data_IF_454751304355
#
_entry.id   IF_454751304355
#
_cell.length_a   1.000
_cell.length_b   1.000
_cell.length_c   1.000
_cell.angle_alpha   90.00
_cell.angle_beta   90.00
_cell.angle_gamma   90.00
#
_symmetry.space_group_name_H-M   'P 1'
#
loop_
_entity.id
_entity.type
_entity.pdbx_description
1 polymer ?
#
# COMPACT_ATOMS: atom_id res chain seq x y z
N UNK A 1 -7.94 8.37 -4.48
CA UNK A 1 -6.12 8.35 -4.24
C UNK A 1 -5.42 7.58 -3.46
N UNK A 2 -4.32 6.95 -3.84
CA UNK A 2 -3.84 5.78 -2.54
C UNK A 2 -2.86 7.00 -2.41
N UNK A 3 -3.10 7.12 -0.70
CA UNK A 3 -2.20 8.35 0.30
C UNK A 3 -1.06 8.07 -0.09
N UNK A 4 0.29 8.96 -0.03
CA UNK A 4 1.67 8.65 0.20
C UNK A 4 2.16 8.20 1.58
N UNK A 5 2.69 7.09 1.32
CA UNK A 5 2.95 6.46 2.21
C UNK A 5 3.67 7.00 3.39
N UNK A 6 4.62 8.14 2.78
CA UNK A 6 5.46 8.70 4.07
C UNK A 6 4.05 9.41 4.80
N UNK A 7 3.00 9.77 4.56
CA UNK A 7 2.25 10.79 5.27
C UNK A 7 1.06 9.72 6.08
N UNK A 8 1.16 8.42 5.45
CA UNK A 8 0.49 7.56 5.83
C UNK A 8 0.34 7.01 7.82
N UNK A 9 1.94 7.40 8.15
CA UNK A 9 2.23 6.96 9.54
C UNK A 9 3.51 8.06 10.40
N UNK A 10 3.12 8.76 11.02
CA UNK A 10 4.20 9.64 11.84
C UNK A 10 5.51 9.02 11.96
N UNK A 11 5.50 7.93 12.16
CA UNK A 11 6.48 6.61 12.20
C UNK A 11 7.66 6.88 11.14
N UNK A 12 7.18 7.63 9.79
CA UNK A 12 7.91 7.20 8.69
C UNK A 12 8.63 8.39 8.10
N UNK A 13 8.22 9.47 8.13
CA UNK A 13 8.64 11.03 8.16
C UNK A 13 10.05 11.46 9.11
N UNK A 14 9.50 11.08 10.36
CA UNK A 14 10.71 11.49 11.30
C UNK A 14 12.10 10.57 10.67
N UNK A 15 12.19 9.30 10.54
CA UNK A 15 13.47 8.69 10.50
C UNK A 15 14.13 9.24 9.09
N UNK A 16 12.91 9.36 8.20
CA UNK A 16 13.38 10.43 6.70
C UNK A 16 13.92 11.82 6.53
N UNK A 17 13.36 12.52 7.46
CA UNK A 17 13.99 13.77 8.11
C UNK A 17 15.72 13.76 8.68
N UNK A 18 15.58 12.66 9.77
CA UNK A 18 16.96 12.30 9.83
C UNK A 18 17.91 11.91 9.40
N UNK A 19 17.56 11.49 7.99
CA UNK A 19 18.49 11.18 7.38
C UNK A 19 18.85 12.02 6.57
N UNK A 20 17.71 12.81 5.82
CA UNK A 20 17.81 14.20 5.13
C UNK A 20 18.87 15.29 5.52
N UNK A 21 18.52 15.13 6.86
CA UNK A 21 19.45 16.10 8.37
C UNK A 21 20.91 15.59 7.76
N UNK A 22 20.81 14.31 7.94
CA UNK A 22 22.55 13.48 7.98
C UNK A 22 23.15 13.98 6.55
N UNK A 23 21.92 13.49 5.32
CA UNK A 23 22.99 14.13 4.42
C UNK A 23 23.12 15.44 3.96
N UNK A 24 22.22 16.26 4.62
CA UNK A 24 23.37 18.06 4.24
C UNK A 24 24.28 18.05 5.26
N UNK A 25 24.53 17.35 6.51
CA UNK A 25 25.84 17.15 7.22
C UNK A 25 27.02 17.02 6.04
N UNK A 26 26.91 15.40 5.90
CA UNK A 26 27.47 15.12 4.87
C UNK A 26 27.64 15.62 3.60
N UNK A 27 27.24 16.02 2.54
CA UNK A 27 27.26 16.88 1.68
C UNK A 27 28.19 17.98 1.94
N UNK A 28 27.77 18.81 3.26
CA UNK A 28 28.72 20.17 3.29
C UNK A 28 29.44 20.07 3.89
N UNK A 29 29.98 18.73 4.82
CA UNK A 29 31.23 18.32 5.01
C UNK A 29 32.55 18.13 3.71
N UNK A 30 31.61 17.49 2.84
CA UNK A 30 32.65 16.95 1.46
C UNK A 30 32.82 18.24 0.72
N UNK A 31 31.88 19.37 0.69
CA UNK A 31 32.18 20.24 -0.13
C UNK A 31 33.19 21.46 0.59
N UNK A 32 33.26 21.56 2.20
CA UNK A 32 33.65 22.34 2.78
C UNK A 32 34.97 21.87 2.97
N UNK A 33 35.37 20.46 3.30
CA UNK A 33 36.66 20.06 3.85
C UNK A 33 37.76 19.45 2.51
N UNK A 34 37.03 19.12 1.21
CA UNK A 34 37.47 18.34 0.29
C UNK A 34 38.12 19.97 -0.85
N UNK A 35 37.15 20.46 -0.83
CA UNK A 35 36.79 21.11 -1.98
C UNK A 35 37.42 22.83 -1.32
N UNK A 36 37.88 23.10 -0.20
CA UNK A 36 37.87 24.41 0.54
C UNK A 36 36.95 25.44 0.51
N UNK A 37 35.88 25.22 0.05
CA UNK A 37 34.88 25.97 -0.40
C UNK A 37 34.03 26.59 1.14
N UNK A 38 34.08 28.19 1.20
CA UNK A 38 32.95 28.77 1.89
C UNK A 38 31.94 28.24 2.41
N UNK A 39 31.73 27.74 3.72
CA UNK A 39 30.66 27.28 4.88
C UNK A 39 29.14 27.47 4.24
N UNK A 40 29.08 29.10 3.84
CA UNK A 40 27.99 29.66 3.82
C UNK A 40 27.29 29.17 2.35
N UNK A 41 28.11 29.06 1.19
CA UNK A 41 27.63 28.35 -0.16
C UNK A 41 27.23 26.63 0.22
N UNK A 42 28.23 26.27 0.78
CA UNK A 42 28.24 24.80 0.69
C UNK A 42 27.01 24.05 1.68
N UNK A 43 26.14 25.12 2.38
CA UNK A 43 25.24 24.78 3.48
C UNK A 43 23.90 24.50 2.32
N UNK A 44 23.94 26.05 1.40
CA UNK A 44 22.86 26.16 0.61
C UNK A 44 22.44 25.44 -0.53
N UNK A 45 23.97 25.06 -0.93
CA UNK A 45 23.81 23.97 -1.92
C UNK A 45 23.82 22.58 -1.46
N UNK A 46 23.53 22.17 -0.17
CA UNK A 46 23.43 21.06 0.22
C UNK A 46 21.79 20.60 0.95
N UNK A 47 21.28 22.40 1.74
CA UNK A 47 19.93 22.19 1.64
C UNK A 47 19.11 21.98 0.43
N UNK A 48 19.18 22.76 -0.75
CA UNK A 48 18.86 23.01 -1.91
C UNK A 48 18.66 21.30 -2.69
N UNK A 49 20.24 20.66 -3.12
CA UNK A 49 20.09 19.30 -3.16
C UNK A 49 19.46 18.17 -2.79
N UNK A 50 19.54 18.30 -1.19
CA UNK A 50 18.56 17.52 -0.73
C UNK A 50 17.48 17.33 -0.66
N UNK A 51 16.85 19.05 -0.62
CA UNK A 51 15.76 19.48 -0.67
C UNK A 51 15.07 19.01 -2.12
N UNK A 52 15.42 19.48 -3.12
CA UNK A 52 15.61 18.85 -4.83
C UNK A 52 15.19 17.21 -4.74
N UNK A 53 16.52 16.56 -3.89
CA UNK A 53 16.42 15.21 -4.04
C UNK A 53 15.10 14.38 -3.62
N UNK A 54 14.74 15.31 -2.10
CA UNK A 54 13.53 14.37 -1.52
C UNK A 54 12.59 14.94 -2.40
N UNK A 55 12.14 16.00 -3.01
CA UNK A 55 10.80 16.55 -3.92
C UNK A 55 10.94 15.14 -5.21
N UNK A 56 11.85 14.87 -5.16
CA UNK A 56 12.22 14.04 -6.89
C UNK A 56 11.90 12.67 -6.67
N UNK A 57 12.41 12.55 -5.27
CA UNK A 57 11.91 11.31 -4.28
C UNK A 57 10.28 11.23 -3.79
N UNK A 58 10.09 11.65 -3.76
CA UNK A 58 8.39 12.16 -3.61
C UNK A 58 7.42 11.62 -4.64
N UNK A 59 8.19 12.21 -5.68
CA UNK A 59 7.17 11.93 -7.17
C UNK A 59 7.31 10.44 -7.53
N UNK A 60 8.63 10.06 -7.16
CA UNK A 60 8.56 8.75 -7.67
C UNK A 60 7.85 7.50 -7.04
N UNK A 61 7.17 7.83 -6.00
CA UNK A 61 6.10 7.06 -5.56
C UNK A 61 5.14 6.81 -6.45
N UNK A 62 4.33 8.04 -6.87
CA UNK A 62 3.96 7.70 -8.12
C UNK A 62 3.89 6.95 -9.45
N UNK A 63 5.07 6.94 -9.71
CA UNK A 63 5.60 6.07 -11.33
C UNK A 63 5.68 4.46 -10.47
N UNK A 64 6.51 4.46 -9.63
CA UNK A 64 6.68 2.85 -9.21
C UNK A 64 5.48 1.90 -9.21
N UNK A 65 4.25 2.76 -8.61
CA UNK A 65 3.46 1.66 -8.57
C UNK A 65 2.14 1.69 -9.62
N UNK A 66 2.19 2.24 -10.92
CA UNK A 66 1.76 2.17 -11.99
C UNK A 66 2.10 1.11 -12.94
N UNK A 67 3.73 1.02 -12.76
CA UNK A 67 4.05 -0.10 -13.99
C UNK A 67 5.33 -0.30 -13.59
N UNK A 68 5.10 -2.05 -12.80
CA UNK A 68 6.23 -2.64 -12.57
C UNK A 68 7.16 -3.48 -13.04
N UNK A 69 7.50 -2.90 -14.26
CA UNK A 69 8.74 -3.49 -15.13
C UNK A 69 9.90 -2.67 -15.15
N UNK A 70 10.66 -3.66 -15.10
CA UNK A 70 12.02 -3.33 -14.99
C UNK A 70 12.73 -2.41 -15.66
N UNK A 71 12.59 -1.85 -16.82
CA UNK A 71 12.44 -1.19 -18.19
C UNK A 71 12.04 0.27 -17.33
N UNK A 72 11.09 0.41 -16.84
CA UNK A 72 10.28 1.83 -16.35
C UNK A 72 11.41 2.33 -14.95
N UNK A 73 11.64 1.47 -14.32
CA UNK A 73 12.52 1.94 -13.06
C UNK A 73 13.58 2.59 -13.88
N UNK A 74 14.64 1.95 -14.74
CA UNK A 74 15.85 2.08 -15.01
C UNK A 74 15.84 3.38 -15.84
N UNK A 75 14.64 3.71 -16.44
CA UNK A 75 13.85 4.78 -17.29
C UNK A 75 14.37 5.97 -16.12
N UNK A 76 13.07 5.69 -14.97
CA UNK A 76 12.90 6.49 -13.49
C UNK A 76 14.03 6.92 -13.34
N UNK A 77 15.60 5.74 -13.06
CA UNK A 77 16.25 6.32 -12.07
C UNK A 77 17.34 7.27 -12.85
N UNK A 78 17.28 6.81 -14.60
CA UNK A 78 18.20 7.95 -15.32
C UNK A 78 17.67 9.25 -15.22
N UNK A 79 16.26 9.41 -15.58
CA UNK A 79 15.92 10.41 -15.74
C UNK A 79 15.87 11.62 -14.42
N UNK A 80 15.56 10.39 -13.26
CA UNK A 80 15.53 10.98 -11.97
C UNK A 80 16.92 11.69 -11.11
N UNK A 81 18.31 10.75 -11.41
CA UNK A 81 19.78 11.30 -11.52
C UNK A 81 19.64 12.70 -12.67
N UNK A 82 19.31 12.90 -13.69
CA UNK A 82 19.40 14.22 -14.75
C UNK A 82 18.90 15.01 -14.27
N UNK A 83 17.67 14.40 -13.80
CA UNK A 83 16.65 15.85 -13.21
C UNK A 83 17.31 16.50 -11.98
N UNK A 84 18.10 15.66 -10.73
CA UNK A 84 18.37 15.60 -9.67
C UNK A 84 19.77 16.68 -10.21
N UNK A 85 20.62 16.70 -11.43
CA UNK A 85 22.27 17.11 -11.69
C UNK A 85 21.69 18.25 -12.09
N UNK A 86 20.03 18.74 -13.05
CA UNK A 86 20.14 19.92 -13.65
C UNK A 86 19.43 20.09 -12.77
N UNK A 87 18.69 20.00 -11.59
CA UNK A 87 18.34 21.35 -10.54
C UNK A 87 19.37 21.83 -9.62
N UNK A 88 20.25 20.68 -9.66
CA UNK A 88 21.50 21.01 -8.67
C UNK A 88 22.30 22.09 -9.43
N UNK A 89 22.55 22.19 -10.62
CA UNK A 89 22.84 23.30 -11.43
C UNK A 89 22.90 24.36 -11.36
N UNK A 90 20.88 24.44 -11.51
CA UNK A 90 20.10 25.73 -11.61
C UNK A 90 20.41 26.27 -9.75
N UNK A 91 20.73 25.99 -9.44
CA UNK A 91 20.63 26.44 -8.09
C UNK A 91 22.00 27.15 -8.00
N UNK A 92 22.91 25.78 -8.33
CA UNK A 92 24.68 26.73 -8.90
C UNK A 92 24.64 27.82 -9.65
N UNK A 93 23.63 28.39 -10.41
CA UNK A 93 23.70 28.93 -11.41
C UNK A 93 23.42 30.39 -11.24
N UNK A 94 22.38 30.43 -9.86
CA UNK A 94 21.36 31.30 -8.95
C UNK A 94 22.83 31.78 -8.33
N UNK A 95 23.46 30.81 -7.21
CA UNK A 95 23.79 31.33 -6.44
C UNK A 95 25.24 32.05 -6.89
N UNK A 96 25.89 31.72 -8.23
CA UNK A 96 27.02 32.04 -8.51
C UNK A 96 27.01 33.51 -9.67
N UNK A 97 25.62 33.05 -10.47
CA UNK A 97 25.44 34.03 -11.29
C UNK A 97 24.44 35.83 -10.69
N UNK A 98 23.87 35.30 -9.93
CA UNK A 98 22.69 36.50 -9.27
C UNK A 98 23.24 36.93 -7.51
N UNK A 99 23.67 35.84 -6.78
CA UNK A 99 24.40 36.27 -5.16
C UNK A 99 25.43 37.02 -5.55
N UNK A 100 26.42 36.66 -6.88
CA UNK A 100 27.66 36.65 -6.77
C UNK A 100 28.72 36.38 -5.75
N UNK A 101 28.31 35.01 -5.29
CA UNK A 101 28.84 34.50 -4.55
C UNK A 101 30.23 34.06 -5.18
N UNK A 102 31.47 33.82 -5.15
CA UNK A 102 32.46 32.99 -5.80
C UNK A 102 32.41 31.83 -5.12
N UNK A 103 31.89 30.44 -6.47
CA UNK A 103 31.98 29.29 -5.25
C UNK A 103 32.75 27.87 -6.41
N UNK A 104 33.20 26.82 -6.20
CA UNK A 104 33.96 26.04 -6.57
C UNK A 104 32.78 25.48 -8.08
N UNK A 105 33.87 25.72 -9.29
CA UNK A 105 33.36 25.18 -10.17
C UNK A 105 32.11 23.30 -10.05
N UNK A 106 31.17 23.91 -10.48
CA UNK A 106 30.36 22.83 -10.42
C UNK A 106 30.59 21.34 -10.70
N UNK A 107 31.81 21.18 -12.13
CA UNK A 107 31.98 20.54 -12.18
C UNK A 107 32.54 19.30 -11.44
N UNK A 108 33.62 20.01 -10.83
CA UNK A 108 34.51 19.39 -9.87
C UNK A 108 33.25 18.81 -8.82
N UNK A 109 32.35 19.08 -8.68
CA UNK A 109 31.06 18.49 -7.64
C UNK A 109 30.42 17.02 -7.89
N UNK A 110 30.38 17.31 -9.43
CA UNK A 110 29.71 16.29 -10.28
C UNK A 110 30.47 14.93 -9.50
N UNK A 111 31.41 14.28 -9.82
CA UNK A 111 31.92 12.83 -9.37
C UNK A 111 31.52 12.74 -7.82
N UNK A 112 31.31 13.62 -7.19
CA UNK A 112 30.97 13.55 -5.35
C UNK A 112 29.50 13.34 -5.22
N UNK A 113 28.42 14.25 -6.01
CA UNK A 113 27.11 14.10 -6.10
C UNK A 113 26.96 12.68 -6.94
N UNK A 114 27.24 12.10 -7.71
CA UNK A 114 27.27 11.02 -8.32
C UNK A 114 27.37 9.83 -7.46
N UNK A 115 28.51 9.96 -6.63
CA UNK A 115 29.02 8.78 -5.57
C UNK A 115 27.78 8.95 -4.86
N UNK A 116 27.05 9.93 -4.18
CA UNK A 116 26.29 9.97 -3.26
C UNK A 116 24.84 9.96 -4.16
N UNK A 117 24.51 10.86 -5.30
CA UNK A 117 23.07 10.09 -5.29
C UNK A 117 22.82 9.09 -6.52
N UNK A 118 23.58 8.35 -6.68
CA UNK A 118 23.30 7.22 -7.23
C UNK A 118 22.43 5.86 -6.17
N UNK A 119 23.83 5.50 -5.25
CA UNK A 119 23.07 4.69 -4.59
C UNK A 119 21.67 5.18 -3.13
N UNK A 120 22.01 6.19 -3.57
CA UNK A 120 20.42 7.55 -2.65
C UNK A 120 19.36 6.93 -3.57
N UNK A 121 18.92 7.47 -4.76
CA UNK A 121 18.53 6.90 -5.69
C UNK A 121 17.77 5.65 -5.52
N UNK A 122 19.18 4.59 -5.89
CA UNK A 122 18.75 2.64 -6.19
C UNK A 122 18.04 2.52 -4.72
N UNK A 123 18.51 3.39 -3.20
CA UNK A 123 17.76 3.12 -2.05
C UNK A 123 16.63 3.41 -2.35
N UNK A 124 16.14 4.23 -2.55
CA UNK A 124 14.61 5.08 -2.88
C UNK A 124 13.60 4.37 -3.32
N UNK A 125 14.36 3.74 -4.36
CA UNK A 125 13.71 2.78 -5.72
C UNK A 125 12.98 1.59 -4.74
N UNK A 126 14.00 0.55 -4.37
CA UNK A 126 13.99 -0.57 -3.56
C UNK A 126 12.99 -0.17 -2.24
N UNK A 127 13.38 0.98 -1.74
CA UNK A 127 12.26 0.84 -0.58
C UNK A 127 11.08 1.00 -0.87
N UNK A 128 10.65 1.77 -1.89
CA UNK A 128 9.12 1.42 -2.47
C UNK A 128 8.50 0.26 -3.32
N UNK A 129 9.32 -0.25 -3.95
CA UNK A 129 9.47 -1.76 -4.41
C UNK A 129 9.04 -2.61 -2.70
N UNK A 130 9.64 -2.59 -1.76
CA UNK A 130 9.48 -3.17 -0.52
C UNK A 130 8.47 -2.80 -0.03
N UNK A 131 7.30 -1.65 0.32
CA UNK A 131 6.28 -1.66 0.20
C UNK A 131 5.38 -2.04 -0.58
N UNK A 132 5.45 -2.26 -1.61
CA UNK A 132 4.56 -2.36 -2.64
C UNK A 132 4.24 -4.00 -2.44
N UNK A 133 5.26 -4.83 -2.44
CA UNK A 133 5.84 -5.99 -2.04
C UNK A 133 5.18 -6.75 -0.84
N UNK A 134 5.74 -6.15 0.35
CA UNK A 134 4.70 -6.19 1.40
C UNK A 134 3.01 -5.52 1.32
N UNK A 135 2.56 -4.98 0.33
CA UNK A 135 1.13 -4.85 0.15
C UNK A 135 0.70 -5.38 0.08
N UNK A 136 0.93 -6.05 -1.08
CA UNK A 136 0.84 -7.35 -2.16
C UNK A 136 0.54 -8.55 -1.73
N UNK A 137 1.65 -9.13 -0.65
CA UNK A 137 1.51 -9.86 -0.02
C UNK A 137 0.59 -10.19 1.40
N UNK A 138 0.07 -8.94 1.74
CA UNK A 138 -0.48 -8.81 3.06
C UNK A 138 -2.06 -8.81 2.24
N UNK A 139 -2.30 -8.06 0.84
CA UNK A 139 -3.52 -8.15 0.24
C UNK A 139 -3.98 -9.66 -0.30
N UNK A 140 -3.05 -10.38 -0.50
CA UNK A 140 -2.94 -11.71 -1.15
C UNK A 140 -3.46 -12.75 -0.13
N UNK A 141 -2.28 -12.72 1.72
CA UNK A 141 -2.79 -13.41 2.85
C UNK A 141 -4.24 -12.44 2.95
N UNK A 142 -4.72 -11.63 3.35
CA UNK A 142 -5.79 -11.08 3.40
C UNK A 142 -7.30 -11.48 2.52
N UNK A 143 -7.19 -11.81 0.93
CA UNK A 143 -7.51 -12.23 0.34
C UNK A 143 -7.79 -13.70 0.33
N UNK A 144 -6.46 -14.57 0.93
CA UNK A 144 -6.86 -16.05 1.23
C UNK A 144 -7.83 -16.30 2.47
N UNK A 145 -7.41 -15.21 3.67
CA UNK A 145 -8.20 -15.26 4.42
C UNK A 145 -9.67 -15.16 4.57
N UNK A 146 -10.18 -13.98 3.50
CA UNK A 146 -11.59 -13.82 3.12
C UNK A 146 -11.92 -15.08 2.26
N UNK A 147 -11.10 -15.66 1.44
CA UNK A 147 -11.83 -16.77 0.50
C UNK A 147 -11.86 -17.90 1.77
N UNK A 148 -11.33 -17.80 2.73
CA UNK A 148 -11.36 -18.97 3.80
C UNK A 148 -12.56 -18.78 4.53
N UNK A 149 -13.01 -17.15 4.74
CA UNK A 149 -13.84 -16.75 5.65
C UNK A 149 -15.20 -16.63 5.02
N UNK A 150 -15.13 -16.51 3.81
CA UNK A 150 -16.04 -16.35 2.92
C UNK A 150 -16.69 -17.70 2.98
N UNK A 151 -17.64 -18.21 3.74
CA UNK A 151 -18.66 -19.36 3.41
C UNK A 151 -18.41 -19.43 2.46
N UNK A 152 -18.26 -20.53 1.48
CA UNK A 152 -18.36 -21.37 0.69
C UNK A 152 -19.69 -21.75 -0.02
N UNK A 153 -20.28 -20.84 -1.13
CA UNK A 153 -21.69 -20.81 -1.16
C UNK A 153 -22.15 -21.92 -1.13
N UNK A 154 -22.26 -22.19 -0.02
CA UNK A 154 -22.92 -23.86 0.44
C UNK A 154 -23.94 -23.93 -0.72
N UNK A 155 -23.40 -25.18 -1.19
CA UNK A 155 -23.79 -25.81 -2.67
C UNK A 155 -25.64 -25.66 -1.85
N UNK A 156 -26.18 -25.10 -2.08
CA UNK A 156 -27.13 -25.26 -1.96
C UNK A 156 -27.78 -26.30 -1.25
N UNK A 157 -28.37 -25.89 0.57
CA UNK A 157 -27.98 -27.06 1.11
C UNK A 157 -29.62 -27.60 0.44
N UNK A 158 -29.61 -29.05 0.67
CA UNK A 158 -30.90 -29.62 -0.30
C UNK A 158 -32.08 -29.11 0.56
N UNK A 159 -33.11 -28.19 -0.28
CA UNK A 159 -34.13 -27.67 0.31
C UNK A 159 -34.81 -28.65 1.28
N UNK A 160 -34.23 -28.73 2.71
CA UNK A 160 -35.51 -29.78 3.47
C UNK A 160 -36.51 -29.39 3.20
N UNK A 161 -37.44 -30.06 2.12
CA UNK A 161 -38.59 -30.13 1.82
C UNK A 161 -39.57 -29.86 2.87
N UNK A 162 -39.92 -28.67 3.35
CA UNK A 162 -40.53 -28.55 4.49
C UNK A 162 -41.88 -29.30 4.27
N UNK A 163 -42.46 -30.33 5.41
CA UNK A 163 -43.28 -31.16 4.93
C UNK A 163 -44.57 -29.94 5.56
N UNK A 164 -45.07 -29.82 4.38
CA UNK A 164 -46.39 -28.64 4.46
C UNK A 164 -48.16 -29.31 4.51
N UNK A 165 -47.84 -30.81 4.78
CA UNK A 165 -49.09 -31.56 4.94
C UNK A 165 -48.54 -32.94 4.82
N UNK A 166 -49.48 -33.41 6.30
CA UNK A 166 -49.62 -34.62 6.76
C UNK A 166 -50.67 -35.88 5.96
N UNK A 167 -50.76 -36.49 5.47
CA UNK A 167 -51.61 -37.56 4.82
C UNK A 167 -52.17 -38.65 5.95
N UNK A 168 -53.36 -38.45 6.42
CA UNK A 168 -53.71 -39.46 7.22
C UNK A 168 -54.75 -40.40 6.95
N UNK A 169 -54.32 -41.98 6.63
CA UNK A 169 -55.54 -42.57 6.27
C UNK A 169 -56.40 -43.36 7.37
N UNK A 170 -57.61 -42.93 7.40
CA UNK A 170 -58.34 -43.68 8.25
C UNK A 170 -59.92 -44.52 7.59
N UNK A 171 -59.44 -45.49 7.18
CA UNK A 171 -60.01 -46.57 7.01
C UNK A 171 -60.45 -46.29 5.61
N UNK A 172 -61.20 -46.31 5.25
CA UNK A 172 -61.62 -45.68 3.60
C UNK A 172 -61.46 -44.06 3.53
N UNK A 173 -61.19 -43.35 4.55
CA UNK A 173 -61.06 -42.19 4.64
C UNK A 173 -59.70 -41.43 4.44
N UNK A 174 -59.35 -40.45 3.58
CA UNK A 174 -57.84 -39.85 3.30
C UNK A 174 -58.14 -38.28 4.12
N UNK A 175 -57.37 -37.82 5.61
CA UNK A 175 -57.58 -36.77 5.73
C UNK A 175 -56.23 -35.53 5.47
N UNK A 176 -56.36 -34.59 5.05
CA UNK A 176 -54.98 -33.77 4.92
C UNK A 176 -55.16 -32.86 6.06
N UNK A 177 -54.20 -33.34 7.28
CA UNK A 177 -53.92 -32.41 7.50
C UNK A 177 -52.43 -31.36 7.46
N UNK A 178 -52.63 -29.88 7.38
CA UNK A 178 -51.38 -29.15 7.53
C UNK A 178 -50.78 -29.40 9.10
N UNK A 179 -49.43 -28.84 8.72
CA UNK A 179 -48.60 -29.07 9.83
C UNK A 179 -48.95 -27.98 10.51
N UNK A 180 -49.13 -26.96 10.38
CA UNK A 180 -49.15 -25.43 10.98
C UNK A 180 -50.72 -25.73 11.86
N UNK A 181 -51.21 -26.48 11.45
CA UNK A 181 -52.52 -26.80 12.64
C UNK A 181 -52.03 -27.93 13.45
N UNK A 182 -51.43 -28.37 13.58
CA UNK A 182 -50.99 -29.85 14.30
C UNK A 182 -50.31 -28.94 15.44
N UNK A 183 -51.37 -29.79 17.15
CA UNK A 183 -50.79 -28.86 18.19
C UNK A 183 -49.54 -30.21 18.81
N UNK A 184 -50.16 -31.32 18.88
CA UNK A 184 -48.95 -32.28 19.29
C UNK A 184 -49.68 -33.78 18.86
N UNK A 185 -48.60 -34.88 18.59
CA UNK A 185 -48.71 -35.59 18.36
C UNK A 185 -49.05 -36.86 19.79
N UNK A 186 -49.82 -38.01 19.72
CA UNK A 186 -49.91 -38.88 20.79
C UNK A 186 -49.67 -40.34 20.58
N UNK A 187 -49.11 -40.88 20.99
CA UNK A 187 -48.63 -42.45 21.38
C UNK A 187 -50.43 -43.03 22.09
N UNK A 188 -50.96 -43.65 21.33
CA UNK A 188 -51.69 -44.22 21.81
C UNK A 188 -51.82 -46.17 21.10
N UNK A 189 -51.01 -46.94 21.97
CA UNK A 189 -50.37 -48.13 21.73
C UNK A 189 -49.58 -48.37 20.36
N UNK A 190 -50.26 -49.09 19.41
CA UNK A 190 -50.26 -49.19 18.43
C UNK A 190 -50.67 -47.85 17.20
N UNK A 191 -50.93 -46.99 17.57
CA UNK A 191 -51.65 -45.72 16.80
C UNK A 191 -51.38 -44.73 17.10
N UNK A 192 -51.48 -43.62 16.31
CA UNK A 192 -50.77 -42.24 16.52
C UNK A 192 -51.81 -41.51 16.18
N UNK A 193 -52.09 -40.59 16.97
CA UNK A 193 -52.97 -39.69 17.54
C UNK A 193 -52.55 -38.45 17.25
N UNK A 194 -53.04 -37.43 16.17
CA UNK A 194 -52.96 -36.31 15.69
C UNK A 194 -53.88 -35.29 15.97
N UNK A 195 -53.13 -33.95 16.90
CA UNK A 195 -54.28 -33.22 17.53
C UNK A 195 -54.55 -31.65 16.61
N UNK A 196 -55.28 -31.69 16.31
CA UNK A 196 -55.92 -30.29 15.50
C UNK A 196 -56.69 -29.60 16.13
N UNK A 197 -56.73 -28.12 16.13
CA UNK A 197 -57.82 -27.30 16.85
C UNK A 197 -59.50 -27.46 16.38
N UNK A 198 -59.59 -28.28 15.49
CA UNK A 198 -61.19 -28.29 14.74
C UNK A 198 -61.56 -29.86 15.58
N UNK A 199 -60.86 -30.46 16.09
CA UNK A 199 -61.11 -32.18 16.68
C UNK A 199 -59.77 -33.57 16.15
N UNK A 200 -60.37 -34.35 16.87
CA UNK A 200 -59.41 -35.69 16.49
C UNK A 200 -59.52 -35.82 14.84
#
# INVERSE_FOLDING_TARGET
MKTHPIIDYPYRWVPVLVVALVLVVAQVMIMSVYTGADYVPAVIDGIATIGWLMALGYLVWFVVGVVSIFQTEVITLVAGILIWIAGSFMVYDIVTRIAGIPYITFASTIPFRLLFGIPTWVAILLWYRLIVAKEDALNQELEKELIMHQPVSLPEEPQIEQIDRITVKDGSKIHLIKTDELIYIQACGDYVMLITPSGE
#
